data_IF_363274023501
#
_entry.id   IF_363274023501
#
_cell.length_a   1.000
_cell.length_b   1.000
_cell.length_c   1.000
_cell.angle_alpha   90.00
_cell.angle_beta   90.00
_cell.angle_gamma   90.00
#
_symmetry.space_group_name_H-M   'P 1'
#
loop_
_entity.id
_entity.type
_entity.pdbx_description
1 polymer ?
#
# COMPACT_ATOMS: atom_id res chain seq x y z
N UNK A 1 13.21 9.38 4.01
CA UNK A 1 11.76 8.69 4.47
C UNK A 1 12.12 8.03 5.33
N UNK A 2 12.82 6.91 5.42
CA UNK A 2 12.52 6.15 6.42
C UNK A 2 14.41 5.56 7.22
N UNK A 3 14.32 5.39 8.64
CA UNK A 3 15.89 4.89 9.24
C UNK A 3 16.48 3.96 8.52
N UNK A 4 17.56 4.12 8.18
CA UNK A 4 18.55 3.22 7.54
C UNK A 4 18.54 2.21 8.00
N UNK A 5 18.07 0.94 7.16
CA UNK A 5 18.58 -0.46 7.34
C UNK A 5 17.31 -1.07 7.92
N UNK A 6 16.17 0.01 8.23
CA UNK A 6 14.91 -0.08 8.99
C UNK A 6 13.79 -0.87 7.87
N UNK A 7 13.83 -1.02 6.73
CA UNK A 7 12.90 -1.92 6.30
C UNK A 7 12.47 -3.24 5.99
N UNK A 8 11.54 -3.66 6.07
CA UNK A 8 11.42 -4.98 6.13
C UNK A 8 10.16 -5.04 5.33
N UNK A 9 10.29 -6.28 4.41
CA UNK A 9 9.31 -5.67 3.05
C UNK A 9 8.53 -7.33 3.65
N UNK A 10 7.09 -7.16 3.23
CA UNK A 10 6.03 -8.53 3.26
C UNK A 10 5.63 -9.45 2.02
N UNK A 11 5.77 -10.20 2.18
CA UNK A 11 5.65 -11.44 0.95
C UNK A 11 6.20 -10.66 -0.46
N UNK A 12 7.35 -10.40 -0.48
CA UNK A 12 8.19 -10.03 -1.77
C UNK A 12 8.35 -10.78 -3.17
N UNK A 13 7.98 -12.53 -3.09
CA UNK A 13 7.80 -12.84 -4.04
C UNK A 13 6.11 -12.75 -4.66
N UNK A 14 5.52 -12.22 -3.75
CA UNK A 14 3.77 -12.10 -4.09
C UNK A 14 3.41 -11.13 -4.57
N UNK A 15 2.33 -10.54 -5.80
CA UNK A 15 2.46 -9.26 -6.54
C UNK A 15 3.28 -8.44 -6.40
N UNK A 16 3.94 -8.80 -7.04
CA UNK A 16 5.24 -8.15 -6.85
C UNK A 16 4.75 -6.37 -7.80
N UNK A 17 4.34 -6.15 -8.35
CA UNK A 17 3.40 -4.95 -8.71
C UNK A 17 3.02 -4.06 -7.23
N UNK A 18 2.99 -4.43 -5.83
CA UNK A 18 2.58 -3.68 -5.14
C UNK A 18 3.70 -4.58 -3.59
N UNK A 19 4.67 -3.15 -3.23
CA UNK A 19 5.25 -3.65 -1.99
C UNK A 19 4.46 -2.91 -1.07
N UNK A 20 4.72 -4.27 0.32
CA UNK A 20 3.86 -3.47 1.47
C UNK A 20 5.21 -4.61 2.56
N UNK A 21 5.73 -3.26 3.54
CA UNK A 21 6.53 -3.15 4.34
C UNK A 21 6.59 -2.75 5.48
N UNK A 22 7.03 -3.03 6.46
CA UNK A 22 7.14 -2.55 7.99
C UNK A 22 8.94 -1.65 7.94
N UNK A 23 8.71 -0.44 8.55
CA UNK A 23 9.77 0.64 8.43
C UNK A 23 9.90 1.22 9.68
N UNK A 24 11.04 1.72 9.97
CA UNK A 24 10.61 3.04 11.59
C UNK A 24 11.25 4.18 10.60
N UNK A 25 10.64 5.25 11.34
CA UNK A 25 10.11 6.42 10.97
C UNK A 25 10.73 7.74 12.22
N UNK A 26 11.92 8.10 12.22
CA UNK A 26 11.76 8.30 13.76
C UNK A 26 11.92 7.73 15.13
N UNK A 27 12.22 6.56 14.70
CA UNK A 27 11.83 5.46 15.82
C UNK A 27 10.73 4.91 16.06
N UNK A 28 9.73 5.43 15.24
CA UNK A 28 8.40 4.77 15.22
C UNK A 28 8.03 3.77 14.41
N UNK A 29 7.53 3.02 13.94
CA UNK A 29 6.97 1.92 13.71
C UNK A 29 5.77 2.53 12.49
N UNK A 30 6.07 2.29 11.20
CA UNK A 30 5.22 2.55 10.24
C UNK A 30 5.19 1.32 9.13
N UNK A 31 3.91 1.27 8.65
CA UNK A 31 3.56 0.80 7.42
C UNK A 31 3.52 1.09 6.19
N UNK A 32 4.56 0.52 5.50
CA UNK A 32 4.32 0.75 3.83
C UNK A 32 3.84 0.36 3.10
N UNK A 33 2.86 1.01 1.94
CA UNK A 33 2.63 0.51 1.08
C UNK A 33 2.71 1.04 -0.35
N UNK A 34 3.47 0.80 -1.47
CA UNK A 34 3.85 1.32 -2.44
C UNK A 34 3.98 0.50 -3.49
N UNK A 35 3.28 1.43 -4.38
CA UNK A 35 3.04 0.95 -6.65
C UNK A 35 5.04 0.51 -6.43
N UNK A 36 4.56 -0.40 -7.19
CA UNK A 36 5.83 -0.60 -8.23
C UNK A 36 5.95 -0.63 -9.60
N UNK A 37 6.08 0.53 -10.17
CA UNK A 37 6.09 0.68 -11.36
C UNK A 37 6.84 0.17 -12.50
N UNK A 38 8.13 -0.58 -12.18
CA UNK A 38 9.18 -1.68 -12.87
C UNK A 38 8.21 -3.00 -12.87
N UNK A 39 6.95 -3.27 -12.32
CA UNK A 39 6.54 -4.30 -12.51
C UNK A 39 5.02 -4.58 -12.83
N UNK A 40 5.01 -5.03 -14.68
CA UNK A 40 3.53 -5.05 -14.46
C UNK A 40 2.76 -3.32 -15.12
N UNK A 41 3.77 -1.87 -15.16
CA UNK A 41 3.58 -1.04 -15.53
C UNK A 41 3.05 -0.18 -13.97
N UNK A 42 2.92 -1.15 -12.99
CA UNK A 42 2.28 -0.50 -11.73
C UNK A 42 0.91 -0.32 -11.52
N UNK A 43 0.40 -1.39 -12.44
CA UNK A 43 -0.97 -1.90 -12.47
C UNK A 43 -1.86 -2.53 -11.10
N UNK A 44 -2.14 -1.90 -10.27
CA UNK A 44 -3.33 -2.87 -9.37
C UNK A 44 -3.91 -3.60 -10.08
N UNK A 45 -3.61 -5.12 -9.43
CA UNK A 45 -4.33 -5.84 -10.15
C UNK A 45 -5.34 -6.52 -8.12
N UNK A 46 -6.11 -8.03 -8.52
CA UNK A 46 -6.75 -8.07 -7.28
C UNK A 46 -5.84 -8.79 -6.61
N UNK A 47 -4.49 -9.47 -7.18
CA UNK A 47 -3.56 -9.81 -5.80
C UNK A 47 -2.78 -8.59 -5.41
N UNK A 48 -2.65 -7.62 -5.93
CA UNK A 48 -1.77 -6.85 -5.17
C UNK A 48 -3.05 -5.79 -4.63
N UNK A 49 -4.36 -5.70 -5.18
CA UNK A 49 -5.51 -5.14 -4.16
C UNK A 49 -5.74 -6.23 -2.89
N UNK A 50 -5.50 -7.82 -2.86
CA UNK A 50 -5.59 -8.01 -1.85
C UNK A 50 -4.39 -8.42 -0.49
N UNK A 51 -3.27 -7.87 -1.11
CA UNK A 51 -2.29 -8.12 -0.37
C UNK A 51 -1.93 -6.83 0.47
N UNK A 52 -2.09 -6.07 -0.16
CA UNK A 52 -2.50 -4.26 0.19
C UNK A 52 -3.66 -4.67 1.14
N UNK A 53 -4.80 -4.85 0.86
CA UNK A 53 -5.86 -4.67 1.82
C UNK A 53 -5.67 -5.35 3.24
N UNK A 54 -4.65 -6.96 3.04
CA UNK A 54 -4.86 -7.16 4.35
C UNK A 54 -3.22 -7.06 5.37
N UNK A 55 -2.44 -6.25 4.32
CA UNK A 55 -1.59 -5.18 5.39
C UNK A 55 -2.16 -4.10 5.86
N UNK A 56 -2.87 -3.34 5.00
CA UNK A 56 -3.47 -2.23 5.84
C UNK A 56 -4.38 -2.82 6.88
N UNK A 57 -5.24 -3.84 7.26
CA UNK A 57 -6.09 -4.47 8.53
C UNK A 57 -4.94 -4.55 8.72
N UNK A 58 -4.09 -5.60 9.26
CA UNK A 58 -2.87 -5.47 10.12
C UNK A 58 -2.43 -4.23 11.03
N UNK A 59 -2.22 -3.66 10.19
CA UNK A 59 -1.68 -2.08 10.50
C UNK A 59 -2.55 -1.46 11.24
N UNK A 60 -3.79 -1.48 10.64
CA UNK A 60 -4.97 -1.19 11.61
C UNK A 60 -5.15 -1.66 12.84
N UNK A 61 -5.07 -2.83 12.65
CA UNK A 61 -5.42 -3.73 14.10
C UNK A 61 -4.28 -3.28 14.90
N UNK A 62 -3.07 -2.68 15.17
CA UNK A 62 -2.15 -2.60 15.40
C UNK A 62 -1.60 -1.02 15.91
N UNK A 63 -2.78 -0.37 15.50
CA UNK A 63 -2.52 1.30 15.68
C UNK A 63 -1.04 1.88 14.62
N UNK A 64 -0.75 0.95 13.42
CA UNK A 64 0.67 1.27 12.71
C UNK A 64 0.07 2.29 11.98
N UNK A 65 0.72 3.72 12.06
CA UNK A 65 0.98 4.34 10.75
C UNK A 65 1.17 4.38 9.57
N UNK A 66 0.21 4.52 8.35
CA UNK A 66 0.65 3.91 7.18
C UNK A 66 1.43 5.13 6.52
N UNK A 67 2.16 4.46 5.52
CA UNK A 67 2.74 6.02 4.33
C UNK A 67 2.40 5.09 3.20
N UNK A 68 2.00 5.27 2.39
CA UNK A 68 1.32 5.50 1.24
C UNK A 68 2.17 5.93 -0.59
N UNK A 69 3.07 4.92 -1.20
CA UNK A 69 3.93 6.18 -2.08
C UNK A 69 3.05 5.92 -3.28
N UNK A 70 2.23 6.42 -3.87
CA UNK A 70 1.71 6.13 -5.29
C UNK A 70 2.17 6.78 -6.43
N UNK A 71 2.94 6.12 -7.30
CA UNK A 71 2.84 6.23 -8.45
C UNK A 71 2.63 6.56 -9.89
N UNK A 72 1.07 5.66 -9.55
CA UNK A 72 0.47 5.41 -10.60
C UNK A 72 -1.22 5.49 -10.20
N UNK A 73 -2.59 5.83 -10.99
CA UNK A 73 -3.43 5.73 -10.31
C UNK A 73 -4.06 4.80 -11.12
N UNK A 74 -3.09 3.84 -11.67
CA UNK A 74 -4.18 2.39 -12.58
C UNK A 74 -4.41 1.48 -11.81
N UNK A 75 -5.93 1.16 -12.09
CA UNK A 75 -6.81 -0.05 -11.23
C UNK A 75 -6.80 -0.42 -12.93
N UNK A 76 -6.34 -1.87 -12.91
CA UNK A 76 -6.64 -2.81 -13.76
C UNK A 76 -8.03 -2.86 -13.57
N UNK A 77 -9.34 -2.39 -14.93
CA UNK A 77 -10.09 -3.31 -15.58
C UNK A 77 -10.22 -3.59 -16.61
N UNK A 78 -10.84 -5.28 -15.85
CA UNK A 78 -10.59 -6.61 -17.01
C UNK A 78 -11.95 -7.50 -16.37
N UNK A 79 -12.37 -8.24 -17.36
CA UNK A 79 -13.70 -8.59 -17.41
C UNK A 79 -13.41 -9.86 -16.46
N UNK A 80 -12.22 -10.62 -16.17
CA UNK A 80 -11.76 -11.54 -14.90
C UNK A 80 -11.48 -10.88 -13.49
N UNK A 81 -11.08 -9.12 -13.90
CA UNK A 81 -10.66 -8.51 -12.86
C UNK A 81 -12.36 -8.53 -11.68
N UNK A 82 -13.33 -8.48 -12.75
CA UNK A 82 -14.77 -7.95 -12.22
C UNK A 82 -15.17 -9.13 -11.17
N UNK A 83 -15.14 -10.48 -11.98
CA UNK A 83 -15.47 -11.76 -10.99
C UNK A 83 -14.54 -11.84 -9.85
N UNK A 84 -13.25 -11.85 -9.74
CA UNK A 84 -12.19 -11.72 -8.52
C UNK A 84 -12.79 -10.79 -7.29
N UNK A 85 -13.48 -9.99 -7.39
CA UNK A 85 -14.35 -9.64 -6.25
C UNK A 85 -13.33 -7.97 -6.27
N UNK A 86 -13.84 -6.81 -6.73
CA UNK A 86 -14.08 -5.33 -7.10
C UNK A 86 -14.19 -4.81 -5.68
N UNK A 87 -14.65 -5.19 -4.19
CA UNK A 87 -14.91 -4.74 -2.82
C UNK A 87 -13.69 -4.22 -2.46
N UNK A 88 -12.31 -5.24 -3.05
CA UNK A 88 -11.05 -4.77 -2.22
C UNK A 88 -10.14 -3.61 -2.66
N UNK A 89 -10.60 -3.37 -4.17
CA UNK A 89 -10.43 -1.86 -5.08
C UNK A 89 -11.12 -0.54 -3.96
N UNK A 90 -12.62 -0.90 -3.87
CA UNK A 90 -12.81 0.24 -3.07
C UNK A 90 -12.60 0.46 -1.99
N UNK A 91 -12.11 -0.83 -0.93
CA UNK A 91 -11.22 -0.32 0.46
C UNK A 91 -9.84 0.16 -0.19
N UNK A 92 -9.49 0.61 -1.04
CA UNK A 92 -8.04 1.01 -1.08
C UNK A 92 -8.12 2.42 -1.61
N UNK A 93 -9.21 2.69 -2.67
CA UNK A 93 -9.53 4.00 -3.05
C UNK A 93 -10.38 4.82 -2.14
N UNK A 94 -11.20 4.22 -0.79
CA UNK A 94 -11.55 5.14 0.24
C UNK A 94 -10.77 5.37 1.29
N UNK A 95 -9.17 4.50 1.43
CA UNK A 95 -8.06 5.23 2.21
C UNK A 95 -7.42 6.19 1.52
N UNK A 96 -7.46 6.35 0.27
CA UNK A 96 -7.00 7.51 -0.14
C UNK A 96 -7.71 8.99 0.31
N UNK A 97 -9.20 8.91 0.24
CA UNK A 97 -9.55 10.31 0.73
C UNK A 97 -9.48 10.58 2.43
N UNK A 98 -8.97 9.25 2.78
CA UNK A 98 -9.39 9.59 4.32
C UNK A 98 -8.13 9.44 5.17
N UNK A 99 -6.95 9.76 4.61
CA UNK A 99 -5.49 9.48 5.51
C UNK A 99 -5.07 10.99 5.27
N UNK A 100 -5.45 11.84 4.13
CA UNK A 100 -4.61 12.93 3.32
C UNK A 100 -4.93 14.47 4.52
N UNK A 101 -6.06 13.63 5.32
CA UNK A 101 -6.25 14.75 6.22
C UNK A 101 -5.31 14.66 7.77
N UNK A 102 -4.54 13.50 8.06
CA UNK A 102 -4.16 13.19 9.05
C UNK A 102 -2.12 13.23 9.29
N UNK A 103 -2.13 13.34 7.91
CA UNK A 103 -0.67 13.24 7.79
C UNK A 103 -0.47 15.05 7.50
N UNK A 104 0.39 15.97 7.93
CA UNK A 104 0.85 17.11 7.74
C UNK A 104 1.96 17.00 6.85
N UNK A 105 2.56 18.06 6.02
CA UNK A 105 2.93 18.30 4.70
C UNK A 105 4.40 18.15 5.71
N UNK A 106 4.75 18.38 6.71
CA UNK A 106 5.69 18.50 7.42
C UNK A 106 6.65 17.11 8.37
N UNK A 107 5.82 16.09 7.48
CA UNK A 107 5.85 14.37 8.21
C UNK A 107 6.35 13.79 7.02
N UNK A 108 6.37 14.70 6.20
CA UNK A 108 7.18 14.03 4.56
C UNK A 108 8.83 14.44 4.19
N UNK A 109 9.02 15.42 4.98
CA UNK A 109 10.62 15.84 4.69
C UNK A 109 11.70 14.73 4.59
#
# INVERSE_FOLDING_TARGET
>A
MIDEGSFFEIKPAFARNIITGYARLNGRTVGIVANQSMEVGGVIDVDAANKAARFVRICDSFNIPLIQLQDSPAVMIGVEEEHNNSEVYGELLGFNETKLKDLRAEDVV
#
